data_IF_959526810026
#
_entry.id   IF_959526810026
#
_cell.length_a   1.000
_cell.length_b   1.000
_cell.length_c   1.000
_cell.angle_alpha   90.00
_cell.angle_beta   90.00
_cell.angle_gamma   90.00
#
_symmetry.space_group_name_H-M   'P 1'
#
loop_
_entity.id
_entity.type
_entity.pdbx_description
1 polymer ?
#
# COMPACT_ATOMS: atom_id res chain seq x y z
N UNK A 1 -17.50 24.93 11.33
CA UNK A 1 -16.69 23.55 10.72
C UNK A 1 -16.21 22.65 12.02
N UNK A 2 -16.69 21.24 11.22
CA UNK A 2 -16.87 19.99 11.74
C UNK A 2 -14.86 20.32 11.97
N UNK A 3 -14.15 19.95 12.65
CA UNK A 3 -12.94 19.67 12.56
C UNK A 3 -12.67 18.86 11.77
N UNK A 4 -11.44 18.91 11.29
CA UNK A 4 -10.92 17.77 10.05
C UNK A 4 -10.60 16.70 10.89
N UNK A 5 -11.11 15.66 10.74
CA UNK A 5 -10.61 14.04 11.23
C UNK A 5 -9.67 14.10 10.41
N UNK A 6 -8.28 14.20 10.80
CA UNK A 6 -7.15 13.66 10.60
C UNK A 6 -7.41 12.44 10.19
N UNK A 7 -7.57 11.76 9.62
CA UNK A 7 -7.56 10.10 9.14
C UNK A 7 -6.41 9.78 8.82
N UNK A 8 -5.41 9.68 10.10
CA UNK A 8 -3.69 9.13 10.03
C UNK A 8 -3.97 7.72 9.61
N UNK A 9 -2.87 7.32 8.46
CA UNK A 9 -3.07 6.11 8.17
C UNK A 9 -1.76 5.84 7.05
N UNK A 10 -0.79 5.00 7.72
CA UNK A 10 0.74 5.10 6.81
C UNK A 10 0.98 4.01 6.17
N UNK A 11 0.25 3.98 4.83
CA UNK A 11 0.69 2.41 4.02
C UNK A 11 2.05 2.21 3.89
N UNK A 12 3.22 2.94 3.93
CA UNK A 12 4.54 2.42 3.87
C UNK A 12 5.16 1.93 4.93
N UNK A 13 4.72 2.13 6.11
CA UNK A 13 5.15 1.90 7.26
C UNK A 13 4.01 0.45 8.20
N UNK A 14 2.88 0.61 7.69
CA UNK A 14 1.76 -0.35 8.55
C UNK A 14 1.94 -1.61 7.31
N UNK A 15 2.62 -2.24 7.65
CA UNK A 15 3.25 -3.57 6.57
C UNK A 15 2.00 -4.69 6.77
N UNK A 16 1.47 -4.58 8.04
CA UNK A 16 0.47 -5.93 8.67
C UNK A 16 -0.53 -5.70 7.53
N UNK A 17 -1.01 -5.12 6.85
CA UNK A 17 -2.78 -4.94 6.71
C UNK A 17 -3.04 -6.09 5.19
N UNK A 18 -1.57 -6.87 4.89
CA UNK A 18 -1.60 -8.22 3.88
C UNK A 18 -1.73 -9.32 4.74
N UNK A 19 -1.26 -9.51 5.90
CA UNK A 19 -1.57 -10.41 6.54
C UNK A 19 -3.02 -11.58 6.48
N UNK A 20 -2.76 -12.48 6.15
CA UNK A 20 -4.04 -13.57 5.57
C UNK A 20 -5.53 -13.25 7.07
N UNK A 21 -6.41 -12.77 6.69
CA UNK A 21 -7.60 -12.90 7.50
C UNK A 21 -7.82 -11.38 8.11
N UNK A 22 -6.86 -10.89 7.87
CA UNK A 22 -7.58 -9.18 8.41
C UNK A 22 -8.13 -8.25 7.46
N UNK A 23 -8.05 -8.48 6.28
CA UNK A 23 -8.74 -8.00 5.35
C UNK A 23 -10.30 -8.33 5.34
N UNK A 24 -10.59 -9.46 5.83
CA UNK A 24 -11.51 -10.35 6.03
C UNK A 24 -12.11 -10.20 6.96
N UNK A 25 -11.42 -10.16 8.30
CA UNK A 25 -12.01 -9.66 9.71
C UNK A 25 -12.44 -8.10 9.63
N UNK A 26 -11.99 -7.20 8.93
CA UNK A 26 -12.02 -5.60 8.46
C UNK A 26 -13.01 -5.65 7.74
N UNK A 27 -13.57 -6.44 6.90
CA UNK A 27 -14.57 -6.45 6.16
C UNK A 27 -15.72 -6.75 6.71
N UNK A 28 -15.69 -7.50 7.85
CA UNK A 28 -17.29 -8.26 8.34
C UNK A 28 -17.30 -6.99 9.34
N UNK A 29 -16.09 -6.24 10.25
CA UNK A 29 -16.42 -5.76 10.89
C UNK A 29 -17.26 -4.07 10.16
N UNK A 30 -16.70 -3.77 8.82
CA UNK A 30 -17.23 -2.68 7.69
C UNK A 30 -18.96 -3.37 7.59
N UNK A 31 -19.18 -4.46 7.32
CA UNK A 31 -20.28 -4.98 7.08
C UNK A 31 -21.20 -5.08 8.01
N UNK A 32 -21.11 -5.16 9.46
CA UNK A 32 -21.34 -4.96 10.87
C UNK A 32 -22.06 -3.66 11.09
N UNK A 33 -20.89 -2.83 11.19
CA UNK A 33 -21.72 -1.32 11.32
C UNK A 33 -22.61 -0.92 9.66
N UNK A 34 -22.36 -0.72 8.62
CA UNK A 34 -23.38 -0.66 7.35
C UNK A 34 -24.54 -1.46 8.03
N UNK A 35 -24.63 -2.74 8.23
CA UNK A 35 -25.89 -2.94 8.89
C UNK A 35 -26.46 -2.47 10.01
N UNK A 36 -26.10 -1.67 10.66
CA UNK A 36 -26.90 -0.89 11.91
C UNK A 36 -26.56 0.54 11.16
N UNK A 37 -25.83 1.20 10.02
CA UNK A 37 -26.01 2.59 9.88
C UNK A 37 -26.18 2.20 7.65
N UNK A 38 -27.42 1.62 7.49
CA UNK A 38 -27.67 1.98 5.96
C UNK A 38 -27.37 3.25 5.46
N UNK A 39 -26.94 3.71 4.58
CA UNK A 39 -26.23 4.08 4.26
C UNK A 39 -27.71 5.03 2.96
N UNK A 40 -27.76 6.55 3.93
CA UNK A 40 -28.87 6.93 3.03
C UNK A 40 -28.23 7.64 1.68
N UNK A 41 -28.95 7.31 0.30
CA UNK A 41 -28.11 7.80 -0.78
C UNK A 41 -27.97 9.20 -0.84
N UNK A 42 -27.47 9.92 0.27
CA UNK A 42 -27.74 11.05 0.22
C UNK A 42 -25.89 11.65 -0.21
N UNK A 43 -25.48 10.56 0.04
CA UNK A 43 -23.98 11.00 -0.44
C UNK A 43 -23.51 11.06 -1.53
N UNK A 44 -24.89 11.33 -2.84
CA UNK A 44 -24.82 11.13 -4.23
C UNK A 44 -25.50 12.41 -4.80
N UNK A 45 -25.90 13.13 -3.61
CA UNK A 45 -26.72 14.70 -3.90
C UNK A 45 -26.33 15.96 -4.09
N UNK A 46 -25.18 15.69 -4.35
CA UNK A 46 -24.18 16.73 -4.53
C UNK A 46 -23.74 16.63 -6.10
N UNK A 47 -23.94 15.67 -6.26
CA UNK A 47 -23.14 15.31 -7.97
C UNK A 47 -24.66 15.33 -8.31
N UNK A 48 -24.61 16.10 -10.02
CA UNK A 48 -25.92 16.04 -11.15
C UNK A 48 -26.31 14.65 -11.38
N UNK A 49 -27.88 14.67 -11.61
CA UNK A 49 -28.24 13.56 -11.87
C UNK A 49 -27.24 13.04 -13.47
N UNK A 50 -27.26 11.73 -13.00
CA UNK A 50 -26.53 10.49 -14.17
C UNK A 50 -27.76 10.71 -15.69
N UNK A 51 -27.42 11.73 -16.69
CA UNK A 51 -27.37 11.69 -18.07
C UNK A 51 -27.18 11.05 -18.71
N UNK A 52 -28.12 9.45 -18.95
CA UNK A 52 -27.68 8.70 -19.43
C UNK A 52 -27.46 8.82 -21.11
N UNK A 53 -28.69 9.72 -21.76
CA UNK A 53 -28.86 10.45 -22.95
C UNK A 53 -28.42 11.32 -23.28
N UNK A 54 -26.98 11.83 -22.64
CA UNK A 54 -26.63 13.39 -23.13
C UNK A 54 -26.00 13.28 -24.21
N UNK A 55 -24.86 12.12 -24.77
CA UNK A 55 -24.52 12.01 -26.31
C UNK A 55 -25.45 11.28 -27.17
N UNK A 56 -26.88 10.95 -26.99
CA UNK A 56 -27.57 10.01 -28.11
C UNK A 56 -28.38 11.22 -29.02
N UNK A 57 -27.17 10.94 -30.27
CA UNK A 57 -28.47 11.52 -31.61
C UNK A 57 -29.54 11.05 -31.82
N UNK A 58 -30.01 11.84 -32.52
CA UNK A 58 -31.61 11.78 -33.10
C UNK A 58 -31.31 10.29 -33.44
N UNK A 59 -30.53 9.78 -34.51
CA UNK A 59 -30.51 8.70 -35.32
C UNK A 59 -30.24 7.44 -33.94
N UNK A 60 -29.48 8.14 -32.89
CA UNK A 60 -29.37 6.21 -32.10
C UNK A 60 -30.18 6.48 -31.07
N UNK A 61 -31.58 7.17 -30.91
CA UNK A 61 -32.84 7.62 -30.45
C UNK A 61 -33.62 6.35 -31.29
N UNK A 62 -33.88 6.69 -32.40
CA UNK A 62 -34.11 6.33 -33.19
C UNK A 62 -34.23 4.59 -33.55
N UNK A 63 -33.02 4.51 -33.92
CA UNK A 63 -32.03 2.64 -33.73
C UNK A 63 -32.56 2.30 -32.07
N UNK A 64 -32.21 2.92 -31.10
CA UNK A 64 -33.15 2.64 -29.56
C UNK A 64 -34.22 1.88 -29.68
N UNK A 65 -35.79 3.16 -30.06
CA UNK A 65 -36.82 2.67 -30.45
C UNK A 65 -36.80 1.63 -30.95
N UNK A 66 -36.39 1.42 -32.29
CA UNK A 66 -36.37 0.03 -33.00
C UNK A 66 -35.21 -1.21 -32.33
N UNK A 67 -34.67 -1.08 -31.54
CA UNK A 67 -34.13 -2.17 -30.68
C UNK A 67 -35.44 -2.26 -29.53
N UNK A 68 -35.72 -1.50 -28.71
CA UNK A 68 -36.70 -1.73 -27.65
C UNK A 68 -37.64 -2.43 -28.45
N UNK A 69 -38.52 -2.00 -29.28
CA UNK A 69 -39.54 -2.41 -30.47
C UNK A 69 -38.88 -4.16 -31.31
N UNK A 70 -37.86 -4.02 -30.92
CA UNK A 70 -37.43 -5.70 -31.62
C UNK A 70 -37.54 -5.98 -32.77
N UNK A 71 -37.70 -4.29 -33.95
CA UNK A 71 -38.31 -4.41 -34.92
C UNK A 71 -36.70 -5.11 -35.64
N UNK A 72 -36.26 -5.96 -36.63
CA UNK A 72 -35.42 -6.48 -37.44
C UNK A 72 -34.47 -4.58 -38.08
N UNK A 73 -33.68 -4.59 -38.52
CA UNK A 73 -32.84 -3.78 -39.34
C UNK A 73 -33.66 -3.81 -41.00
N UNK A 74 -33.67 -2.42 -41.91
CA UNK A 74 -34.12 -2.80 -43.12
C UNK A 74 -32.97 -3.23 -43.91
N UNK A 75 -33.26 -4.13 -44.65
CA UNK A 75 -31.95 -4.50 -45.29
C UNK A 75 -31.77 -2.96 -46.70
N UNK A 76 -30.59 -3.22 -46.50
CA UNK A 76 -30.08 -2.23 -48.03
C UNK A 76 -30.57 -2.91 -49.13
N UNK A 77 -31.21 -2.44 -50.36
CA UNK A 77 -31.70 -2.77 -51.36
C UNK A 77 -30.18 -2.85 -52.44
N UNK A 78 -29.81 -3.74 -52.80
CA UNK A 78 -28.64 -4.24 -53.78
C UNK A 78 -28.95 -4.11 -55.09
N UNK A 79 -30.54 -3.98 -55.37
CA UNK A 79 -30.69 -3.81 -56.55
C UNK A 79 -30.37 -2.47 -57.55
N UNK A 80 -30.36 -1.42 -56.80
CA UNK A 80 -29.52 -0.44 -57.65
C UNK A 80 -28.24 -0.72 -58.20
N UNK A 81 -27.44 -1.25 -57.80
CA UNK A 81 -26.11 -2.03 -58.33
C UNK A 81 -26.36 -3.24 -59.17
N UNK A 82 -26.97 -3.45 -59.35
CA UNK A 82 -27.38 -4.57 -60.72
C UNK A 82 -27.89 -4.26 -61.39
N UNK A 83 -28.19 -4.66 -62.79
CA UNK A 83 -28.69 -4.32 -63.83
C UNK A 83 -29.79 -5.18 -64.38
N UNK A 84 -30.68 -5.59 -63.44
CA UNK A 84 -31.32 -6.85 -63.67
C UNK A 84 -32.30 -6.49 -64.53
N UNK A 85 -32.21 -7.33 -65.53
CA UNK A 85 -33.43 -7.39 -66.60
C UNK A 85 -35.32 -7.24 -65.80
N UNK A 86 -35.97 -6.36 -66.71
CA UNK A 86 -37.37 -6.95 -66.62
C UNK A 86 -37.66 -8.23 -66.40
N UNK A 87 -38.96 -8.66 -64.99
CA UNK A 87 -39.01 -9.60 -64.31
C UNK A 87 -39.93 -10.15 -65.60
N UNK A 88 -40.04 -11.70 -65.87
CA UNK A 88 -39.97 -12.41 -67.22
C UNK A 88 -41.55 -12.25 -67.46
N UNK A 89 -42.78 -11.49 -66.31
CA UNK A 89 -43.54 -11.31 -66.64
C UNK A 89 -43.83 -10.20 -67.12
N UNK A 90 -43.19 -9.14 -67.23
CA UNK A 90 -43.25 -7.74 -67.41
C UNK A 90 -42.60 -7.20 -68.65
N UNK A 91 -41.94 -8.44 -69.15
CA UNK A 91 -40.94 -7.94 -70.53
C UNK A 91 -42.21 -6.69 -71.45
N UNK A 92 -43.28 -6.84 -71.81
CA UNK A 92 -44.24 -6.24 -72.72
C UNK A 92 -44.58 -4.97 -71.86
N UNK A 93 -44.20 -4.96 -70.69
CA UNK A 93 -44.72 -3.33 -69.80
C UNK A 93 -43.66 -2.76 -69.48
N UNK A 94 -43.58 -1.51 -70.43
CA UNK A 94 -43.27 -0.46 -70.74
C UNK A 94 -42.36 0.42 -69.58
N UNK A 95 -43.18 0.57 -68.61
CA UNK A 95 -42.77 1.43 -67.40
C UNK A 95 -41.57 0.38 -66.84
N UNK A 96 -41.63 -0.78 -66.88
CA UNK A 96 -40.90 -1.69 -66.29
C UNK A 96 -39.57 -1.54 -67.13
N UNK A 97 -39.34 -1.28 -68.03
CA UNK A 97 -38.17 -1.45 -69.08
C UNK A 97 -37.99 0.28 -69.34
N UNK A 98 -38.31 1.02 -68.99
CA UNK A 98 -38.54 2.81 -68.43
C UNK A 98 -37.33 2.33 -67.27
N UNK A 99 -37.76 1.85 -66.12
CA UNK A 99 -37.20 1.78 -65.02
C UNK A 99 -35.70 1.13 -65.16
N UNK A 100 -35.43 -0.18 -66.03
CA UNK A 100 -34.03 -0.69 -66.46
C UNK A 100 -33.48 0.20 -66.98
N UNK A 101 -33.94 0.70 -68.13
CA UNK A 101 -32.84 1.80 -68.34
C UNK A 101 -32.58 2.78 -67.48
N UNK A 102 -33.17 3.91 -66.66
CA UNK A 102 -32.75 5.16 -65.80
C UNK A 102 -32.06 4.72 -65.00
N UNK A 103 -31.84 2.94 -64.40
CA UNK A 103 -30.62 2.20 -63.70
C UNK A 103 -29.61 2.46 -64.24
N UNK A 104 -29.64 1.61 -65.64
CA UNK A 104 -28.63 2.11 -66.26
C UNK A 104 -27.67 3.16 -67.00
N UNK A 105 -28.68 4.49 -67.06
CA UNK A 105 -28.03 5.54 -66.79
C UNK A 105 -27.79 5.76 -65.98
N UNK A 106 -28.26 5.88 -64.42
CA UNK A 106 -27.45 6.09 -63.20
C UNK A 106 -26.77 5.21 -63.16
N UNK A 107 -26.53 4.33 -63.09
CA UNK A 107 -24.88 3.49 -63.05
C UNK A 107 -23.34 3.78 -64.07
N UNK A 108 -24.25 4.30 -64.90
CA UNK A 108 -23.03 4.74 -66.31
C UNK A 108 -22.11 6.07 -65.52
N UNK A 109 -23.74 6.75 -65.22
CA UNK A 109 -22.58 8.52 -63.93
C UNK A 109 -22.45 7.72 -63.12
N UNK A 110 -22.50 6.68 -62.28
CA UNK A 110 -21.70 6.29 -61.21
C UNK A 110 -20.55 5.86 -61.64
N UNK A 111 -20.20 5.24 -62.69
CA UNK A 111 -19.02 4.48 -63.34
C UNK A 111 -18.35 5.50 -63.27
N UNK A 112 -18.53 6.38 -64.38
CA UNK A 112 -17.79 7.93 -64.35
C UNK A 112 -17.27 8.59 -63.30
N UNK A 113 -17.94 8.66 -62.32
CA UNK A 113 -17.64 9.25 -60.89
C UNK A 113 -17.02 8.85 -59.77
N UNK A 114 -16.45 6.90 -60.35
CA UNK A 114 -15.93 6.48 -59.69
C UNK A 114 -14.37 6.67 -60.62
N UNK A 115 -14.39 6.23 -61.87
CA UNK A 115 -13.37 7.04 -62.51
C UNK A 115 -13.12 8.11 -62.31
N UNK A 116 -13.31 9.35 -61.99
CA UNK A 116 -12.65 10.27 -61.86
C UNK A 116 -12.15 10.50 -60.32
N UNK A 117 -12.90 9.37 -59.04
CA UNK A 117 -12.66 9.75 -57.49
C UNK A 117 -11.37 8.33 -57.85
N UNK A 118 -11.32 7.66 -59.09
CA UNK A 118 -10.00 6.93 -58.68
C UNK A 118 -9.26 7.46 -59.10
N UNK A 119 -8.97 8.43 -60.43
CA UNK A 119 -8.42 9.23 -60.83
C UNK A 119 -7.54 10.21 -59.80
N UNK A 120 -8.45 10.75 -58.84
CA UNK A 120 -8.13 11.65 -57.73
C UNK A 120 -7.41 11.05 -56.74
N UNK A 121 -7.90 9.88 -56.44
CA UNK A 121 -6.92 8.73 -55.45
C UNK A 121 -5.65 8.45 -55.92
N UNK A 122 -5.79 8.04 -57.22
CA UNK A 122 -4.21 7.27 -57.80
C UNK A 122 -3.48 8.24 -58.03
N UNK A 123 -3.32 9.63 -58.14
CA UNK A 123 -2.69 11.10 -58.04
C UNK A 123 -2.19 11.69 -56.29
N UNK A 124 -3.28 11.47 -55.62
CA UNK A 124 -2.56 12.19 -53.87
C UNK A 124 -3.51 11.06 -53.33
N UNK A 125 -3.50 10.31 -53.24
CA UNK A 125 -3.50 8.96 -52.28
C UNK A 125 -2.49 8.42 -51.53
N UNK A 126 -1.68 8.57 -52.16
CA UNK A 126 -0.19 7.92 -51.17
C UNK A 126 0.29 9.12 -50.36
N UNK A 127 -0.08 10.45 -51.11
CA UNK A 127 0.86 11.35 -50.15
C UNK A 127 -0.45 11.80 -49.30
N UNK A 128 -1.32 11.93 -49.47
CA UNK A 128 -2.79 12.24 -48.42
C UNK A 128 -2.17 11.13 -46.90
N UNK A 129 -1.90 10.13 -47.67
CA UNK A 129 -2.14 8.88 -46.68
C UNK A 129 -0.58 8.97 -45.85
N UNK A 130 0.12 9.58 -46.61
CA UNK A 130 1.87 9.74 -45.71
C UNK A 130 1.28 10.60 -44.63
N UNK A 131 0.70 11.85 -44.86
CA UNK A 131 0.44 12.78 -44.25
C UNK A 131 -0.41 12.41 -43.25
N UNK A 132 -1.52 11.80 -43.20
CA UNK A 132 -2.29 11.45 -42.47
C UNK A 132 -1.52 10.51 -41.37
N UNK A 133 -0.76 9.78 -41.65
CA UNK A 133 0.22 8.56 -40.91
C UNK A 133 1.38 9.66 -40.11
N UNK A 134 1.64 10.65 -40.92
CA UNK A 134 2.60 12.08 -39.96
C UNK A 134 1.37 12.43 -39.05
N UNK A 135 0.58 12.57 -39.10
CA UNK A 135 -0.32 13.23 -38.25
C UNK A 135 -0.58 12.66 -37.06
N UNK A 136 -1.01 11.21 -37.11
CA UNK A 136 -0.96 9.86 -35.85
C UNK A 136 0.20 9.60 -35.37
N UNK A 137 1.45 9.34 -36.11
CA UNK A 137 2.71 9.81 -35.22
C UNK A 137 2.46 11.29 -34.36
N UNK A 138 2.42 11.78 -34.61
CA UNK A 138 2.29 12.96 -34.16
C UNK A 138 1.37 13.15 -32.83
N UNK A 139 0.17 12.58 -33.01
CA UNK A 139 -0.45 12.16 -31.85
C UNK A 139 -0.31 11.12 -30.77
N UNK A 140 0.56 10.16 -31.01
CA UNK A 140 1.18 9.00 -30.57
C UNK A 140 2.01 9.81 -29.51
N UNK A 141 3.09 10.09 -30.32
CA UNK A 141 4.31 11.14 -28.71
C UNK A 141 3.98 11.98 -28.16
N UNK A 142 2.61 12.89 -28.33
CA UNK A 142 1.87 13.67 -27.61
C UNK A 142 1.36 13.30 -26.44
N UNK A 143 1.30 11.83 -26.77
CA UNK A 143 0.44 11.06 -25.56
C UNK A 143 0.87 9.81 -24.73
N UNK A 144 2.18 9.70 -25.35
CA UNK A 144 2.94 8.74 -24.96
C UNK A 144 3.73 9.66 -23.79
N UNK A 145 4.18 11.20 -24.21
CA UNK A 145 5.11 12.01 -23.47
C UNK A 145 4.41 12.70 -22.08
N UNK A 146 2.40 12.86 -22.81
CA UNK A 146 1.63 12.83 -21.73
C UNK A 146 1.70 11.81 -20.36
N UNK A 147 1.60 10.66 -21.10
CA UNK A 147 1.89 9.50 -19.82
C UNK A 147 2.80 9.75 -19.34
N UNK A 148 4.08 9.75 -19.96
CA UNK A 148 5.36 9.91 -19.00
C UNK A 148 5.50 10.90 -18.04
N UNK A 149 5.11 11.72 -18.32
CA UNK A 149 4.86 13.27 -17.29
C UNK A 149 3.59 12.85 -16.30
N UNK A 150 2.58 11.88 -16.28
CA UNK A 150 1.96 11.64 -15.48
C UNK A 150 2.58 10.59 -14.85
N UNK A 151 3.25 9.74 -14.90
CA UNK A 151 4.00 8.27 -14.08
C UNK A 151 5.20 9.10 -13.48
N UNK A 152 5.65 10.57 -14.03
CA UNK A 152 6.80 11.16 -13.24
C UNK A 152 6.26 11.70 -11.89
N UNK A 153 4.98 12.54 -12.05
CA UNK A 153 4.04 13.04 -11.61
C UNK A 153 3.74 11.85 -9.86
N UNK A 154 2.82 11.33 -10.46
CA UNK A 154 2.49 10.43 -9.12
C UNK A 154 3.96 9.62 -8.67
N UNK A 155 5.08 9.02 -9.14
CA UNK A 155 6.36 8.75 -8.93
C UNK A 155 6.31 9.77 -7.33
N UNK A 156 6.63 11.28 -8.05
CA UNK A 156 7.29 12.68 -7.22
C UNK A 156 6.18 12.33 -5.87
N UNK A 157 4.99 12.49 -6.37
CA UNK A 157 3.57 12.37 -4.83
C UNK A 157 3.80 11.13 -4.18
N UNK A 158 4.71 9.85 -4.82
CA UNK A 158 4.45 8.80 -4.03
C UNK A 158 5.71 8.80 -2.83
N UNK A 159 6.98 9.25 -3.86
CA UNK A 159 8.09 9.63 -3.14
C UNK A 159 7.80 10.55 -1.84
N UNK A 160 7.28 11.81 -2.34
CA UNK A 160 7.00 12.86 -1.11
C UNK A 160 6.25 11.90 -0.10
N UNK A 161 4.95 11.35 -0.10
CA UNK A 161 4.26 10.42 0.51
C UNK A 161 4.99 9.12 1.25
N UNK A 162 6.01 8.15 0.63
CA UNK A 162 7.02 7.36 1.23
C UNK A 162 7.89 8.35 2.63
N UNK A 163 8.91 9.57 2.11
CA UNK A 163 9.57 10.03 3.11
C UNK A 163 8.36 10.62 3.98
N UNK A 164 7.57 11.31 3.75
CA UNK A 164 6.73 11.75 4.95
C UNK A 164 6.30 11.31 5.70
N UNK A 165 6.32 9.62 5.40
CA UNK A 165 5.57 9.12 6.59
C UNK A 165 6.34 8.34 6.73
N UNK A 166 7.84 7.55 6.50
CA UNK A 166 8.94 7.28 6.47
C UNK A 166 9.45 8.00 8.15
N UNK A 167 9.50 9.71 7.74
CA UNK A 167 9.79 10.42 9.01
C UNK A 167 9.13 9.80 10.62
N UNK A 168 7.58 10.51 9.86
CA UNK A 168 6.17 9.65 11.19
C UNK A 168 6.94 8.51 11.38
N UNK A 169 6.99 7.99 10.46
CA UNK A 169 7.08 6.36 11.12
C UNK A 169 8.64 6.07 12.67
N UNK A 170 9.35 6.81 12.44
CA UNK A 170 11.15 7.04 12.85
C UNK A 170 10.81 7.67 14.18
N UNK A 171 9.62 9.04 14.35
CA UNK A 171 8.97 9.47 15.39
C UNK A 171 8.10 8.56 16.06
N UNK A 172 7.34 7.99 15.61
CA UNK A 172 6.82 7.01 16.16
C UNK A 172 6.99 5.74 17.37
N UNK A 173 7.97 4.98 16.60
CA UNK A 173 9.38 4.47 16.93
C UNK A 173 10.15 4.44 18.18
N UNK A 174 10.54 5.94 18.49
CA UNK A 174 11.14 6.76 19.07
C UNK A 174 10.15 6.92 20.72
N UNK A 175 8.88 7.64 20.12
CA UNK A 175 7.74 7.77 21.08
C UNK A 175 7.26 6.35 21.87
N UNK A 176 7.54 5.07 20.70
CA UNK A 176 7.18 3.81 21.18
C UNK A 176 8.39 3.15 22.10
N UNK A 177 9.68 3.06 21.89
CA UNK A 177 10.31 2.97 22.88
C UNK A 177 10.93 3.82 24.26
N UNK A 178 10.81 5.58 24.03
CA UNK A 178 10.53 5.93 25.03
C UNK A 178 9.32 5.35 26.30
N UNK A 179 8.25 5.30 25.69
CA UNK A 179 7.02 4.90 26.61
C UNK A 179 7.11 3.33 27.16
N UNK A 180 7.73 2.68 26.55
CA UNK A 180 8.11 1.37 27.18
C UNK A 180 9.07 1.29 28.24
N UNK A 181 10.34 1.73 28.05
CA UNK A 181 11.00 2.29 28.97
C UNK A 181 10.73 3.12 29.97
N UNK A 182 9.72 4.23 30.00
CA UNK A 182 9.21 4.95 30.83
C UNK A 182 8.37 3.95 32.14
N UNK A 183 7.26 3.26 31.29
CA UNK A 183 6.70 2.04 31.90
C UNK A 183 7.24 1.00 32.48
N UNK A 184 8.43 0.68 31.61
CA UNK A 184 8.96 -0.78 32.90
C UNK A 184 10.25 0.36 33.98
N UNK A 185 10.74 1.54 33.64
CA UNK A 185 11.24 2.07 34.92
C UNK A 185 9.89 2.50 35.98
N UNK A 186 8.95 2.63 35.96
CA UNK A 186 7.78 3.10 36.79
C UNK A 186 7.29 1.86 37.59
N UNK A 187 7.58 0.47 36.55
CA UNK A 187 7.40 -0.78 37.26
C UNK A 187 8.53 -1.04 38.46
N UNK A 188 9.93 -1.08 37.37
CA UNK A 188 10.75 -0.94 38.59
C UNK A 188 10.90 -0.65 39.99
N UNK A 189 10.85 1.30 39.84
CA UNK A 189 9.99 1.58 41.47
C UNK A 189 9.17 1.38 41.63
N UNK A 190 8.12 1.07 41.26
CA UNK A 190 6.98 0.58 42.33
C UNK A 190 7.53 -1.25 42.86
N UNK A 191 7.97 -1.91 42.54
CA UNK A 191 8.61 -2.81 43.35
C UNK A 191 9.92 -2.92 43.68
N UNK A 192 10.59 -1.41 43.59
CA UNK A 192 11.40 -1.58 44.74
C UNK A 192 11.11 -1.08 46.02
N UNK A 193 9.78 0.09 45.87
CA UNK A 193 9.13 0.05 46.78
C UNK A 193 8.38 -0.73 47.81
N UNK A 194 7.88 -1.56 46.98
CA UNK A 194 7.06 -2.74 47.36
C UNK A 194 8.13 -3.25 48.44
N UNK A 195 9.50 -3.77 48.13
CA UNK A 195 10.49 -4.33 48.34
C UNK A 195 11.09 -4.02 49.61
N UNK A 196 11.12 -2.20 49.61
CA UNK A 196 11.69 -1.65 50.92
C UNK A 196 10.58 -1.41 51.74
N UNK A 197 9.26 -1.47 51.10
CA UNK A 197 8.11 -1.34 52.13
C UNK A 197 8.02 -2.48 53.31
N UNK A 198 8.41 -3.97 52.40
CA UNK A 198 8.58 -5.22 53.17
C UNK A 198 9.82 -5.37 54.47
N UNK A 199 10.55 -4.52 53.90
CA UNK A 199 12.33 -4.43 54.77
C UNK A 199 11.97 -3.56 55.84
N UNK A 200 11.25 -2.40 55.61
CA UNK A 200 10.63 -1.51 56.72
C UNK A 200 9.95 -2.10 57.60
N UNK A 201 8.97 -2.90 57.44
CA UNK A 201 8.02 -3.51 58.29
C UNK A 201 8.35 -4.43 59.06
N UNK A 202 10.07 -5.26 58.28
CA UNK A 202 10.47 -6.56 58.49
C UNK A 202 11.50 -5.96 60.28
N UNK A 203 12.05 -4.81 60.12
CA UNK A 203 12.80 -3.94 60.73
C UNK A 203 12.14 -2.85 61.53
N UNK A 204 10.62 -2.82 61.64
CA UNK A 204 10.10 -2.58 62.63
C UNK A 204 9.17 -3.39 63.62
N UNK A 205 9.03 -4.44 63.07
CA UNK A 205 8.64 -5.53 63.63
C UNK A 205 10.22 -6.04 64.53
N UNK A 206 10.85 -6.33 64.21
CA UNK A 206 12.56 -6.35 65.06
C UNK A 206 12.44 -5.50 66.29
N UNK A 207 12.40 -4.11 65.48
CA UNK A 207 12.57 -3.04 66.63
C UNK A 207 11.57 -3.00 68.03
N UNK A 208 10.15 -3.53 67.36
CA UNK A 208 9.48 -3.80 68.57
C UNK A 208 9.67 -5.04 69.26
N UNK A 209 9.99 -5.63 68.63
CA UNK A 209 11.01 -7.45 69.69
C UNK A 209 11.44 -6.60 70.48
N UNK A 210 12.93 -6.07 70.14
CA UNK A 210 13.87 -5.60 71.04
C UNK A 210 13.17 -4.45 72.15
N UNK A 211 12.35 -4.10 71.60
CA UNK A 211 11.56 -2.80 73.07
C UNK A 211 10.85 -3.58 73.71
N UNK A 212 10.22 -4.96 73.45
CA UNK A 212 9.35 -6.09 74.05
C UNK A 212 10.39 -6.73 75.20
N UNK A 213 11.68 -6.65 74.90
CA UNK A 213 12.83 -8.01 75.49
C UNK A 213 12.92 -6.55 76.90
N UNK A 214 12.82 -7.00 78.03
CA UNK A 214 13.29 -6.63 79.13
C UNK A 214 14.38 -6.07 79.73
N UNK A 215 14.38 -4.87 79.61
CA UNK A 215 16.11 -4.55 80.06
C UNK A 215 16.65 -5.32 81.85
N UNK A 216 16.79 -6.31 81.66
CA UNK A 216 18.45 -7.16 82.62
C UNK A 216 19.27 -6.23 82.51
N UNK A 217 19.10 -5.47 83.33
CA UNK A 217 21.07 -4.87 83.98
C UNK A 217 21.51 -6.20 84.24
N UNK A 218 22.90 -6.49 83.64
CA UNK A 218 23.43 -7.52 84.37
C UNK A 218 24.76 -6.57 84.59
N UNK A 219 25.72 -6.65 86.37
CA UNK A 219 26.64 -5.90 86.90
C UNK A 219 27.73 -5.51 85.77
N UNK A 220 28.72 -4.56 86.20
CA UNK A 220 29.36 -4.66 85.42
C UNK A 220 30.73 -5.51 86.19
N UNK A 221 30.43 -7.27 86.55
CA UNK A 221 31.68 -7.34 87.30
C UNK A 221 32.11 -9.12 86.36
N UNK A 222 32.56 -9.37 85.52
CA UNK A 222 32.63 -10.64 85.31
C UNK A 222 33.76 -10.43 83.87
N UNK A 223 33.69 -9.62 83.18
CA UNK A 223 34.94 -8.78 82.06
C UNK A 223 35.80 -8.92 82.34
N UNK A 224 36.19 -8.74 83.35
CA UNK A 224 37.79 -8.37 84.40
C UNK A 224 38.77 -9.50 84.67
N UNK A 225 38.08 -11.18 84.71
CA UNK A 225 38.55 -12.36 85.16
C UNK A 225 39.37 -12.88 83.62
N UNK A 226 38.20 -12.53 82.22
CA UNK A 226 38.83 -13.61 80.99
C UNK A 226 40.07 -12.70 80.34
N UNK A 227 40.06 -11.42 80.41
CA UNK A 227 41.50 -10.62 80.53
C UNK A 227 42.76 -11.24 81.16
N UNK A 228 42.43 -12.04 82.04
CA UNK A 228 43.77 -12.53 82.92
C UNK A 228 44.31 -13.59 82.50
N UNK A 229 43.66 -14.56 82.00
CA UNK A 229 43.70 -16.02 81.49
C UNK A 229 44.41 -15.87 80.01
N UNK A 230 44.57 -14.86 79.20
CA UNK A 230 44.96 -15.19 78.32
C UNK A 230 46.93 -14.72 78.24
N UNK A 231 47.23 -13.81 78.89
CA UNK A 231 48.96 -13.63 79.20
C UNK A 231 49.90 -14.51 79.66
N UNK A 232 49.51 -15.33 80.02
CA UNK A 232 50.63 -16.59 79.93
C UNK A 232 50.62 -17.99 79.49
N UNK A 233 51.28 -17.83 78.01
CA UNK A 233 51.68 -19.27 77.25
C UNK A 233 53.01 -18.31 76.19
N UNK A 234 53.69 -19.16 75.98
CA UNK A 234 55.44 -18.47 75.49
C UNK A 234 54.78 -18.56 73.68
N UNK A 235 55.77 -17.80 73.21
CA UNK A 235 55.86 -17.83 71.88
C UNK A 235 56.42 -19.26 71.24
N UNK A 236 56.45 -19.37 69.94
CA UNK A 236 56.66 -20.01 68.63
C UNK A 236 57.01 -19.53 67.68
N UNK A 237 58.12 -20.05 66.28
CA UNK A 237 58.59 -19.46 66.09
C UNK A 237 58.33 -18.95 64.68
N UNK A 238 58.87 -18.10 63.69
CA UNK A 238 59.28 -17.44 62.04
C UNK A 238 60.06 -18.68 61.52
N UNK A 239 58.97 -19.05 60.34
CA UNK A 239 59.48 -19.64 59.21
C UNK A 239 59.60 -18.72 58.17
N UNK A 240 60.61 -18.32 57.60
CA UNK A 240 61.06 -18.04 56.15
C UNK A 240 61.18 -18.59 54.58
N UNK A 241 60.01 -18.22 54.18
CA UNK A 241 60.51 -19.14 52.63
C UNK A 241 59.89 -17.67 51.47
N UNK A 242 60.76 -17.00 50.50
CA UNK A 242 60.48 -16.48 49.83
C UNK A 242 59.24 -16.71 48.98
N UNK A 243 58.88 -15.29 48.04
CA UNK A 243 58.27 -15.26 46.33
C UNK A 243 57.38 -16.06 45.62
N UNK A 244 57.38 -15.54 44.62
CA UNK A 244 57.22 -14.07 44.08
C UNK A 244 56.08 -13.50 43.47
N UNK A 245 56.26 -12.36 43.50
CA UNK A 245 55.74 -11.31 42.27
C UNK A 245 55.45 -11.86 40.88
N UNK A 246 54.11 -11.50 40.55
CA UNK A 246 53.59 -11.35 38.86
C UNK A 246 52.49 -10.80 38.44
N UNK A 247 52.57 -9.51 37.84
CA UNK A 247 52.71 -9.22 36.46
C UNK A 247 51.03 -8.78 36.47
N UNK A 248 50.77 -7.95 36.30
CA UNK A 248 49.88 -6.71 35.22
C UNK A 248 49.86 -7.78 33.50
N UNK A 249 48.64 -8.25 33.33
CA UNK A 249 48.28 -8.54 31.69
C UNK A 249 47.02 -7.64 31.16
N UNK A 250 47.52 -6.80 30.76
CA UNK A 250 46.68 -6.31 29.30
C UNK A 250 46.58 -7.64 28.25
N UNK A 251 44.87 -7.65 28.02
CA UNK A 251 44.49 -8.61 27.11
C UNK A 251 43.34 -8.36 26.09
N UNK A 252 44.16 -7.74 25.04
CA UNK A 252 43.63 -7.24 23.80
C UNK A 252 43.40 -8.67 22.99
N UNK A 253 41.65 -8.61 22.58
CA UNK A 253 41.53 -9.14 21.33
C UNK A 253 42.41 -10.33 20.56
N UNK A 254 41.24 -11.43 19.63
CA UNK A 254 41.90 -11.61 18.57
C UNK A 254 40.49 -12.15 18.27
N UNK A 255 40.34 -11.47 16.95
CA UNK A 255 40.14 -11.84 15.55
C UNK A 255 39.67 -13.26 15.67
N UNK A 256 38.23 -13.97 15.26
CA UNK A 256 38.00 -15.08 14.54
C UNK A 256 38.07 -15.00 12.80
N UNK A 257 39.20 -15.12 12.45
CA UNK A 257 38.98 -15.68 10.64
C UNK A 257 38.25 -17.26 11.02
N UNK A 258 36.96 -17.35 10.19
CA UNK A 258 36.76 -18.14 9.52
C UNK A 258 36.67 -18.33 7.82
N UNK A 259 37.26 -18.79 7.44
CA UNK A 259 37.22 -19.08 5.97
C UNK A 259 35.93 -20.08 5.57
N UNK A 260 35.23 -19.15 4.44
CA UNK A 260 34.06 -19.80 4.12
C UNK A 260 33.59 -19.63 2.30
N UNK A 261 34.22 -20.52 1.62
CA UNK A 261 34.03 -20.45 0.49
C UNK A 261 33.05 -19.45 -0.36
N UNK A 262 33.67 -18.96 -1.48
CA UNK A 262 33.05 -18.45 -2.69
C UNK A 262 32.26 -19.43 -3.36
N UNK A 263 30.65 -19.69 -3.34
CA UNK A 263 30.12 -20.52 -4.46
C UNK A 263 29.22 -19.10 -5.35
N UNK A 264 29.78 -19.23 -6.47
CA UNK A 264 28.96 -18.57 -7.58
C UNK A 264 27.58 -19.21 -7.76
N UNK A 265 26.71 -18.31 -7.86
CA UNK A 265 25.47 -18.78 -8.23
C UNK A 265 24.77 -17.87 -9.37
N UNK A 266 24.54 -18.53 -10.65
CA UNK A 266 24.08 -18.54 -11.73
C UNK A 266 22.91 -17.39 -11.74
N UNK A 267 22.46 -16.32 -12.27
CA UNK A 267 21.31 -15.85 -11.95
C UNK A 267 20.88 -15.85 -13.88
N UNK A 268 19.84 -16.63 -13.59
CA UNK A 268 19.15 -17.02 -15.23
C UNK A 268 17.50 -16.24 -14.89
N UNK A 269 17.70 -15.63 -15.99
CA UNK A 269 15.98 -15.06 -16.03
C UNK A 269 14.84 -16.14 -16.52
N UNK A 270 13.88 -15.69 -15.90
CA UNK A 270 12.85 -16.57 -16.82
C UNK A 270 11.75 -15.25 -16.79
#
# INVERSE_FOLDING_TARGET
MAGEVLVDALPYIDQGYDEPGIREAVMAMVEEETRRYRPTKNYLEHLPQLSLHQFESETMKTEFERLQSRLPMEMMSMKRYELPQPAAGKTTDVASWSECVDNSWAQLEHQATRIANLELMARYGCEAWKAYNATLVRMLHQLQKQLQDLRKQIQEVNWQRKTSQTEAGEKLKNLEVSWVSLVSKNYEIERACVELEKEIATLEADYDARKKQPHHEQPPDEKREQQKLQRDQPPEPQGDSEEPEKMETDAGIPSTTETGKEGEEEVTPK
#
